data_IF_796305218323
#
_entry.id   IF_796305218323
#
_cell.length_a   1.000
_cell.length_b   1.000
_cell.length_c   1.000
_cell.angle_alpha   90.00
_cell.angle_beta   90.00
_cell.angle_gamma   90.00
#
_symmetry.space_group_name_H-M   'P 1'
#
loop_
_entity.id
_entity.type
_entity.pdbx_description
1 polymer ?
#
# COMPACT_ATOMS: atom_id res chain seq x y z
N UNK A 1 18.12 -3.77 -4.32
CA UNK A 1 16.30 -4.45 -5.06
C UNK A 1 15.49 -4.21 -3.24
N UNK A 2 14.73 -3.90 -3.96
CA UNK A 2 14.05 -3.72 -2.48
C UNK A 2 12.91 -4.96 -1.95
N UNK A 3 13.41 -5.96 -0.96
CA UNK A 3 12.68 -7.24 -1.41
C UNK A 3 11.48 -7.26 -0.56
N UNK A 4 11.39 -6.03 0.52
CA UNK A 4 9.67 -6.22 1.02
C UNK A 4 8.47 -5.77 0.11
N UNK A 5 9.00 -5.40 -1.20
CA UNK A 5 7.59 -5.11 -2.23
C UNK A 5 7.23 -6.54 -2.93
N UNK A 6 8.16 -7.83 -2.36
CA UNK A 6 7.94 -8.92 -3.19
C UNK A 6 6.68 -9.14 -3.12
N UNK A 7 6.08 -9.45 -1.72
CA UNK A 7 4.69 -9.66 -1.17
C UNK A 7 3.51 -8.29 -0.86
N UNK A 8 4.12 -7.67 -1.44
CA UNK A 8 3.05 -6.34 -1.81
C UNK A 8 1.80 -6.65 -2.73
N UNK A 9 0.47 -6.91 -1.80
CA UNK A 9 -0.30 -6.89 -2.84
C UNK A 9 -1.71 -5.97 -2.74
N UNK A 10 -2.11 -5.36 -4.29
CA UNK A 10 -2.26 -4.03 -4.28
C UNK A 10 -4.11 -4.75 -5.02
N UNK A 11 -5.06 -4.31 -4.72
CA UNK A 11 -6.30 -4.76 -5.32
C UNK A 11 -7.07 -3.63 -5.45
N UNK A 12 -7.77 -3.34 -6.49
CA UNK A 12 -9.08 -2.53 -6.73
C UNK A 12 -10.06 -2.94 -6.77
N UNK A 13 -11.06 -2.49 -6.58
CA UNK A 13 -12.60 -2.94 -6.38
C UNK A 13 -13.45 -1.23 -6.52
N UNK A 14 -14.13 -1.21 -7.57
CA UNK A 14 -14.84 0.35 -7.77
C UNK A 14 -14.13 1.19 -7.03
N UNK A 15 -14.59 1.20 -5.73
CA UNK A 15 -13.77 3.00 -5.17
C UNK A 15 -13.18 2.87 -3.68
N UNK A 16 -12.81 1.44 -3.74
CA UNK A 16 -12.16 0.72 -2.24
C UNK A 16 -10.62 -0.25 -3.02
N UNK A 17 -9.44 0.34 -2.58
CA UNK A 17 -8.65 0.07 -2.27
C UNK A 17 -7.87 -1.26 -1.36
N UNK A 18 -7.47 -2.44 -1.81
CA UNK A 18 -7.05 -3.38 -0.72
C UNK A 18 -5.31 -3.56 -0.59
N UNK A 19 -4.51 -3.35 0.13
CA UNK A 19 -3.31 -3.76 0.42
C UNK A 19 -3.01 -3.86 1.39
N UNK A 20 -2.13 -5.23 1.06
CA UNK A 20 -1.34 -6.14 1.93
C UNK A 20 -0.26 -6.24 1.93
N UNK A 21 0.80 -6.91 2.99
CA UNK A 21 2.14 -7.50 2.68
C UNK A 21 2.42 -8.42 3.35
N UNK A 22 2.88 -9.11 3.77
CA UNK A 22 3.41 -10.30 4.56
C UNK A 22 3.83 -9.69 5.11
N UNK A 23 3.08 -10.77 6.63
CA UNK A 23 3.48 -10.20 8.05
C UNK A 23 2.23 -9.28 8.76
N UNK A 24 1.13 -8.73 7.53
CA UNK A 24 0.55 -7.85 7.20
C UNK A 24 -1.27 -8.27 7.62
N UNK A 25 -2.24 -7.93 7.95
CA UNK A 25 -3.41 -8.27 7.90
C UNK A 25 -4.13 -7.47 6.66
N UNK A 26 -3.75 -6.76 6.28
CA UNK A 26 -4.20 -6.03 5.44
C UNK A 26 -5.08 -4.58 5.66
N UNK A 27 -5.19 -3.84 4.72
CA UNK A 27 -5.96 -2.39 4.96
C UNK A 27 -6.77 -2.56 3.46
N UNK A 28 -8.07 -1.72 3.82
CA UNK A 28 -8.45 -1.53 2.86
C UNK A 28 -9.24 0.54 2.73
N UNK A 29 -9.20 1.27 1.93
CA UNK A 29 -9.92 2.24 1.91
C UNK A 29 -10.28 2.85 0.62
N UNK A 30 -11.44 3.82 1.08
CA UNK A 30 -12.09 4.16 -0.14
C UNK A 30 -11.50 5.96 -0.69
N UNK A 31 -11.47 5.79 -2.48
CA UNK A 31 -10.79 7.11 -2.84
C UNK A 31 -12.12 7.33 -3.46
N UNK A 32 -12.09 8.76 -4.03
CA UNK A 32 -13.10 9.33 -4.94
C UNK A 32 -12.59 9.49 -6.10
N UNK A 33 -11.22 9.70 -6.12
CA UNK A 33 -10.69 10.02 -7.29
C UNK A 33 -9.21 8.91 -7.64
N UNK A 34 -8.69 9.64 -9.00
CA UNK A 34 -7.27 8.79 -9.09
C UNK A 34 -6.44 9.27 -7.98
N UNK A 35 -6.80 10.70 -8.00
CA UNK A 35 -5.35 11.62 -7.22
C UNK A 35 -6.09 10.99 -5.47
N UNK A 36 -6.91 10.82 -5.00
CA UNK A 36 -6.94 10.27 -3.65
C UNK A 36 -6.35 8.70 -4.02
N UNK A 37 -6.58 7.98 -4.86
CA UNK A 37 -5.51 6.86 -5.17
C UNK A 37 -4.69 6.24 -5.03
N UNK A 38 -3.83 7.48 -5.97
CA UNK A 38 -2.39 7.30 -5.74
C UNK A 38 -1.88 7.67 -5.02
N UNK A 39 -2.13 8.79 -3.47
CA UNK A 39 -2.01 9.18 -2.55
C UNK A 39 -2.12 8.14 -1.60
N UNK A 40 -2.92 7.43 -1.31
CA UNK A 40 -3.13 6.37 -0.31
C UNK A 40 -2.22 4.93 -0.40
N UNK A 41 -1.90 4.92 -2.04
CA UNK A 41 -0.67 4.00 -1.92
C UNK A 41 0.11 4.36 -1.64
N UNK A 42 0.90 5.59 -2.54
CA UNK A 42 1.94 6.02 -2.28
C UNK A 42 2.66 6.71 -0.55
N UNK A 43 1.66 6.83 0.33
CA UNK A 43 1.75 6.81 1.31
C UNK A 43 1.84 5.57 2.32
N UNK A 44 1.17 4.41 1.53
CA UNK A 44 1.39 3.07 2.35
C UNK A 44 2.77 2.49 1.63
N UNK A 45 3.12 2.97 0.26
CA UNK A 45 4.44 2.47 0.34
C UNK A 45 5.59 3.13 0.83
N UNK A 46 5.72 4.10 1.21
CA UNK A 46 6.53 5.14 2.06
C UNK A 46 6.39 4.88 3.36
N UNK A 47 5.56 4.25 3.76
CA UNK A 47 5.69 3.22 5.13
C UNK A 47 6.24 2.61 5.12
N UNK A 48 5.85 1.74 4.40
CA UNK A 48 6.97 0.38 4.19
C UNK A 48 7.98 0.77 4.13
N UNK A 49 8.38 1.38 3.28
CA UNK A 49 9.74 2.06 3.22
C UNK A 49 10.64 2.85 4.04
N UNK A 50 10.18 3.45 5.16
CA UNK A 50 10.86 4.12 6.41
C UNK A 50 10.66 2.69 7.39
N UNK A 51 9.56 1.98 7.37
CA UNK A 51 9.60 0.59 8.54
C UNK A 51 11.36 -0.03 8.02
N UNK A 52 11.33 -0.64 7.18
CA UNK A 52 11.76 -1.01 6.36
C UNK A 52 13.83 -0.71 6.44
N UNK A 53 13.73 0.50 6.49
CA UNK A 53 14.93 1.36 5.74
C UNK A 53 15.03 1.88 7.30
N UNK A 54 15.36 1.32 8.47
CA UNK A 54 15.45 1.89 9.45
C UNK A 54 16.94 1.84 9.64
N UNK A 55 17.63 2.35 9.60
CA UNK A 55 18.88 2.85 9.82
C UNK A 55 19.65 4.04 8.81
#
# INVERSE_FOLDING_TARGET
MLKFFENVEIDVRGDTVYLANEGSSGCKYKFKNKDELKRIVADYVADLIDYNCED
#
